data_IF_139203913739
#
_entry.id   IF_139203913739
#
_cell.length_a   1.000
_cell.length_b   1.000
_cell.length_c   1.000
_cell.angle_alpha   90.00
_cell.angle_beta   90.00
_cell.angle_gamma   90.00
#
_symmetry.space_group_name_H-M   'P 1'
#
loop_
_entity.id
_entity.type
_entity.pdbx_description
1 polymer ?
#
# COMPACT_ATOMS: atom_id res chain seq x y z
N UNK A 1 -27.48 13.91 12.68
CA UNK A 1 -27.80 13.72 11.32
C UNK A 1 -28.59 14.29 10.90
N UNK A 2 -27.60 14.70 9.60
CA UNK A 2 -28.89 15.45 8.12
C UNK A 2 -28.63 14.40 7.17
N UNK A 3 -29.78 13.96 6.42
CA UNK A 3 -29.87 13.26 5.07
C UNK A 3 -29.76 14.31 3.94
N UNK A 4 -29.56 14.31 3.29
CA UNK A 4 -29.51 15.56 2.19
C UNK A 4 -29.44 14.53 0.91
N UNK A 5 -30.85 14.37 1.01
CA UNK A 5 -31.47 14.02 -0.64
C UNK A 5 -30.85 14.82 -1.49
N UNK A 6 -30.28 15.42 -2.49
CA UNK A 6 -30.05 16.09 -3.61
C UNK A 6 -30.85 15.47 -4.73
N UNK A 7 -31.73 15.76 -5.59
CA UNK A 7 -32.35 15.55 -6.66
C UNK A 7 -30.65 15.31 -7.74
N UNK A 8 -30.36 14.37 -8.37
CA UNK A 8 -29.69 14.09 -9.63
C UNK A 8 -29.53 14.65 -10.38
N UNK A 9 -29.40 15.47 -10.96
CA UNK A 9 -29.68 16.18 -12.80
C UNK A 9 -28.84 15.37 -13.75
N UNK A 10 -30.15 15.44 -14.65
CA UNK A 10 -29.04 14.45 -15.53
C UNK A 10 -28.36 16.01 -16.09
N UNK A 11 -27.15 16.26 -15.71
CA UNK A 11 -26.36 17.52 -16.30
C UNK A 11 -24.95 17.57 -15.71
N UNK A 12 -24.67 17.30 -14.33
CA UNK A 12 -23.53 16.92 -13.54
C UNK A 12 -22.69 15.98 -14.17
N UNK A 13 -21.71 16.20 -15.19
CA UNK A 13 -20.50 16.06 -15.78
C UNK A 13 -19.78 15.64 -14.12
N UNK A 14 -19.87 14.99 -13.59
CA UNK A 14 -19.11 14.75 -12.78
C UNK A 14 -17.75 14.05 -13.21
N UNK A 15 -16.76 14.91 -12.97
CA UNK A 15 -15.55 14.36 -13.60
C UNK A 15 -15.05 13.55 -12.34
N UNK A 16 -15.43 11.95 -12.49
CA UNK A 16 -14.54 10.87 -11.36
C UNK A 16 -13.30 10.83 -11.72
N UNK A 17 -12.84 11.78 -10.73
CA UNK A 17 -11.06 11.09 -10.51
C UNK A 17 -10.75 9.86 -10.46
N UNK A 18 -9.97 9.49 -11.15
CA UNK A 18 -9.37 8.27 -10.88
C UNK A 18 -8.74 8.36 -9.68
N UNK A 19 -8.91 7.33 -8.76
CA UNK A 19 -8.04 7.13 -7.59
C UNK A 19 -7.07 5.67 -7.60
N UNK A 20 -6.03 5.62 -6.98
CA UNK A 20 -4.93 4.52 -6.79
C UNK A 20 -5.25 3.83 -5.30
N UNK A 21 -5.42 2.67 -4.71
CA UNK A 21 -5.42 2.12 -3.80
C UNK A 21 -4.34 1.10 -3.61
N UNK A 22 -3.19 1.25 -3.06
CA UNK A 22 -2.40 0.21 -2.68
C UNK A 22 -3.26 -0.80 -1.97
N UNK A 23 -2.63 -2.19 -2.53
CA UNK A 23 -3.14 -3.41 -1.97
C UNK A 23 -2.15 -4.11 -0.89
N UNK A 24 -1.53 -3.99 -1.62
CA UNK A 24 0.07 -4.55 -0.52
C UNK A 24 1.50 -4.30 -0.99
N UNK A 25 2.28 -4.71 -0.14
CA UNK A 25 3.32 -4.12 -0.16
C UNK A 25 4.48 -5.08 0.54
N UNK A 26 5.35 -6.35 -0.29
CA UNK A 26 5.66 -7.08 -0.06
C UNK A 26 6.97 -7.27 -0.51
N UNK A 27 7.87 -8.36 0.32
CA UNK A 27 9.43 -8.66 -0.39
C UNK A 27 9.44 -9.93 -0.98
N UNK A 28 9.32 -9.91 -2.57
CA UNK A 28 9.92 -10.74 -3.64
C UNK A 28 11.50 -11.50 -3.69
N UNK A 29 12.25 -10.32 -3.26
CA UNK A 29 13.62 -10.75 -3.36
C UNK A 29 14.50 -10.58 -2.11
N UNK A 30 14.92 -11.10 -1.24
CA UNK A 30 16.12 -10.89 -0.55
C UNK A 30 17.62 -12.03 -0.75
N UNK A 31 18.16 -10.61 -0.67
CA UNK A 31 19.91 -11.22 -0.05
C UNK A 31 20.10 -11.39 1.53
N UNK A 32 19.47 -12.06 2.66
CA UNK A 32 19.22 -12.16 3.71
C UNK A 32 18.29 -13.22 4.08
N UNK A 33 19.02 -14.03 5.32
CA UNK A 33 17.73 -15.22 5.70
C UNK A 33 16.49 -14.56 6.50
N UNK A 34 15.64 -15.32 6.07
CA UNK A 34 14.65 -15.43 7.10
C UNK A 34 14.28 -15.63 8.46
N UNK A 35 13.58 -15.17 9.51
CA UNK A 35 13.12 -14.28 9.89
C UNK A 35 13.47 -12.99 9.79
N UNK A 36 13.22 -11.73 9.51
CA UNK A 36 13.57 -10.82 9.85
C UNK A 36 12.30 -9.53 10.35
N UNK A 37 12.87 -9.01 11.07
CA UNK A 37 12.90 -7.01 11.78
C UNK A 37 12.32 -6.73 11.05
N UNK A 38 11.40 -5.57 10.37
CA UNK A 38 11.32 -4.73 9.56
C UNK A 38 10.75 -3.28 10.30
N UNK A 39 11.27 -2.06 9.99
CA UNK A 39 10.70 -0.91 10.59
C UNK A 39 11.26 0.09 9.73
N UNK A 40 11.02 1.23 9.59
CA UNK A 40 10.39 2.34 8.50
C UNK A 40 9.09 2.50 7.97
N UNK A 41 9.62 3.13 6.97
CA UNK A 41 8.30 4.17 6.35
C UNK A 41 8.23 3.95 4.59
N UNK A 42 6.88 3.40 4.58
CA UNK A 42 6.02 3.21 3.41
C UNK A 42 5.33 4.33 3.23
N UNK A 43 5.39 5.58 2.08
CA UNK A 43 4.71 6.47 2.06
C UNK A 43 3.86 6.80 0.72
N UNK A 44 2.87 6.89 0.42
CA UNK A 44 2.17 7.65 -1.17
C UNK A 44 2.21 8.63 -1.05
N UNK A 45 2.16 9.52 -2.41
CA UNK A 45 1.74 11.23 -2.30
C UNK A 45 1.37 10.94 -3.52
N UNK A 46 0.23 12.04 -3.75
CA UNK A 46 -0.37 12.62 -4.95
C UNK A 46 -0.31 13.73 -4.83
N UNK A 47 -0.38 14.43 -6.64
CA UNK A 47 0.19 15.86 -7.27
C UNK A 47 -1.16 15.98 -6.54
N UNK A 48 -1.90 16.50 -5.81
CA UNK A 48 -3.39 17.32 -5.24
C UNK A 48 -2.80 18.01 -4.50
N UNK A 49 -2.31 17.09 -3.14
CA UNK A 49 -1.96 18.38 -2.04
C UNK A 49 -0.50 18.05 -1.65
N UNK A 50 0.45 16.83 -2.49
CA UNK A 50 1.69 16.10 -1.85
C UNK A 50 1.73 15.74 -0.19
N UNK A 51 0.18 15.59 0.29
CA UNK A 51 0.69 15.13 1.58
C UNK A 51 0.62 13.55 1.48
N UNK A 52 1.59 13.46 2.09
CA UNK A 52 2.31 12.08 2.38
C UNK A 52 0.79 11.16 3.44
N UNK A 53 0.71 9.75 2.47
CA UNK A 53 -0.42 8.98 3.08
C UNK A 53 0.91 7.75 3.74
N UNK A 54 0.65 7.60 5.30
CA UNK A 54 1.12 6.50 5.78
C UNK A 54 0.79 5.32 5.28
N UNK A 55 1.45 4.70 4.35
CA UNK A 55 0.57 3.37 4.27
C UNK A 55 1.49 1.85 5.41
N UNK A 56 2.69 2.43 5.51
CA UNK A 56 3.38 2.06 6.70
C UNK A 56 4.40 2.64 7.28
N UNK A 57 4.23 2.64 8.66
CA UNK A 57 4.80 3.41 9.53
C UNK A 57 5.23 2.64 11.43
N UNK A 58 6.66 1.94 11.24
CA UNK A 58 6.99 1.07 12.32
C UNK A 58 8.22 1.60 12.99
N UNK A 59 8.56 2.02 14.27
CA UNK A 59 9.59 2.75 14.42
C UNK A 59 10.30 1.40 15.10
N UNK A 60 11.54 1.81 15.47
CA UNK A 60 12.78 0.47 15.75
C UNK A 60 12.48 -0.92 16.66
N UNK A 61 11.67 -0.03 18.01
CA UNK A 61 11.08 -0.58 19.26
C UNK A 61 10.07 -1.79 18.62
N UNK A 62 9.01 -0.65 17.53
CA UNK A 62 7.97 -2.13 17.20
C UNK A 62 8.24 -2.63 16.09
N UNK A 63 9.45 -3.26 15.39
CA UNK A 63 9.45 -3.96 14.24
C UNK A 63 8.55 -4.99 14.12
N UNK A 64 7.83 -5.29 12.48
CA UNK A 64 7.38 -6.26 11.98
C UNK A 64 7.91 -7.33 11.78
N UNK A 65 7.80 -8.49 12.35
CA UNK A 65 8.36 -9.78 11.91
C UNK A 65 7.79 -10.22 10.47
N UNK A 66 9.06 -10.17 10.05
CA UNK A 66 8.46 -11.00 8.43
C UNK A 66 8.94 -12.91 8.37
N UNK A 67 8.54 -13.38 8.73
CA UNK A 67 8.89 -15.29 8.51
C UNK A 67 9.18 -15.75 7.35
N UNK A 68 8.71 -15.18 5.90
CA UNK A 68 8.56 -15.74 4.39
C UNK A 68 8.52 -14.71 3.93
N UNK A 69 8.82 -15.10 2.49
CA UNK A 69 8.62 -14.31 1.45
C UNK A 69 7.13 -14.06 0.99
N UNK A 70 6.21 -14.82 1.02
CA UNK A 70 4.97 -15.12 1.13
C UNK A 70 4.35 -13.70 2.43
N UNK A 71 4.64 -13.53 3.37
CA UNK A 71 4.31 -12.09 4.03
C UNK A 71 4.32 -11.04 3.82
N UNK A 72 3.44 -9.72 3.41
CA UNK A 72 3.35 -8.52 3.02
C UNK A 72 3.19 -7.76 5.02
N UNK A 73 4.03 -6.41 4.19
CA UNK A 73 3.67 -5.77 5.38
C UNK A 73 2.75 -5.32 5.62
N UNK A 74 2.17 -5.00 6.96
CA UNK A 74 0.95 -4.94 7.31
C UNK A 74 1.07 -3.20 7.56
N UNK A 75 -0.25 -3.20 5.81
CA UNK A 75 -0.09 -1.70 5.27
C UNK A 75 -1.12 -1.11 6.84
N UNK A 76 -1.19 0.01 7.33
CA UNK A 76 -2.72 1.26 7.88
C UNK A 76 -2.88 1.70 6.83
N UNK A 77 -4.51 1.06 7.14
CA UNK A 77 -5.99 1.30 6.34
C UNK A 77 -5.48 2.89 5.63
N UNK A 78 -5.69 3.17 4.34
CA UNK A 78 -5.72 4.89 4.05
C UNK A 78 -6.76 5.86 4.97
N UNK A 79 -5.74 6.55 5.30
CA UNK A 79 -6.87 7.52 5.86
C UNK A 79 -7.28 8.69 5.03
N UNK A 80 -7.27 8.36 3.79
CA UNK A 80 -7.35 9.47 2.38
C UNK A 80 -7.56 8.62 1.56
N UNK A 81 -8.48 8.67 0.04
CA UNK A 81 -7.72 8.34 -1.11
C UNK A 81 -6.98 8.74 -1.56
N UNK A 82 -6.18 8.28 -2.30
CA UNK A 82 -4.83 8.87 -3.38
C UNK A 82 -5.21 9.35 -4.43
N UNK A 83 -5.27 10.61 -5.04
CA UNK A 83 -6.24 11.05 -6.50
C UNK A 83 -5.10 10.96 -7.28
N UNK A 84 -5.61 10.38 -9.08
CA UNK A 84 -4.17 10.34 -9.60
C UNK A 84 -4.73 11.22 -10.85
N UNK A 85 -4.39 12.48 -10.65
CA UNK A 85 -4.40 13.25 -11.58
C UNK A 85 -3.50 14.01 -12.51
N UNK A 86 -1.67 13.32 -11.89
CA UNK A 86 -1.02 13.49 -12.70
C UNK A 86 -0.21 12.03 -11.89
N UNK A 87 0.82 11.85 -12.24
CA UNK A 87 2.07 11.10 -11.40
C UNK A 87 2.04 10.92 -9.75
N UNK A 88 1.18 9.42 -8.81
CA UNK A 88 1.32 9.18 -7.90
C UNK A 88 2.74 8.78 -7.42
N UNK A 89 3.23 8.76 -5.91
CA UNK A 89 4.88 8.30 -5.73
C UNK A 89 4.54 7.16 -5.10
N UNK A 90 5.16 6.21 -4.61
CA UNK A 90 5.19 5.31 -3.66
C UNK A 90 6.62 5.09 -3.10
N UNK A 91 7.42 6.25 -2.16
CA UNK A 91 8.23 6.13 -0.98
C UNK A 91 8.41 5.45 -0.49
N UNK A 92 9.73 4.07 -0.48
CA UNK A 92 9.89 2.99 0.59
C UNK A 92 11.32 3.70 1.05
N UNK A 93 11.63 3.66 2.51
CA UNK A 93 12.26 3.42 3.40
C UNK A 93 12.34 2.74 4.43
N UNK A 94 12.94 1.68 4.00
CA UNK A 94 12.79 0.04 5.33
C UNK A 94 14.26 -0.38 5.89
N UNK A 95 14.18 -0.52 6.79
CA UNK A 95 15.15 -1.46 7.48
C UNK A 95 15.15 -2.74 8.55
N UNK A 96 16.22 -3.36 7.87
CA UNK A 96 16.37 -4.51 8.65
C UNK A 96 16.90 -4.53 9.97
N UNK A 97 16.30 -4.60 11.84
CA UNK A 97 16.84 -4.41 12.89
C UNK A 97 17.63 -5.78 13.33
N UNK A 98 18.75 -5.35 13.39
CA UNK A 98 19.65 -6.34 13.81
C UNK A 98 19.19 -6.73 15.46
N UNK A 99 19.32 -7.84 15.39
CA UNK A 99 19.17 -8.98 16.63
C UNK A 99 20.44 -8.88 18.02
N UNK A 100 21.35 -8.52 17.67
CA UNK A 100 22.63 -7.99 18.00
C UNK A 100 22.96 -6.88 19.01
N UNK A 101 22.19 -6.08 18.42
CA UNK A 101 22.67 -4.45 18.24
C UNK A 101 23.52 -3.80 17.97
N UNK A 102 24.02 -4.33 16.55
CA UNK A 102 24.83 -4.09 16.06
C UNK A 102 23.80 -2.80 14.62
N UNK A 103 24.72 -2.17 13.58
CA UNK A 103 24.23 -1.81 12.90
C UNK A 103 23.01 -1.81 12.27
N UNK A 104 21.85 -1.53 11.90
CA UNK A 104 20.73 -1.93 11.23
C UNK A 104 20.99 -1.74 9.94
N UNK A 105 20.42 -2.79 8.79
CA UNK A 105 20.89 -3.23 7.81
C UNK A 105 19.79 -1.89 7.25
N UNK A 106 20.11 -1.72 5.57
CA UNK A 106 19.06 -0.99 4.86
C UNK A 106 18.54 -2.02 3.76
N UNK A 107 16.92 -2.24 4.28
CA UNK A 107 16.23 -3.01 3.33
C UNK A 107 16.40 -2.77 1.99
N UNK A 108 15.47 -1.83 1.66
CA UNK A 108 15.28 -1.20 0.44
C UNK A 108 14.71 0.38 0.64
N UNK A 109 15.48 0.81 -0.27
CA UNK A 109 15.52 2.91 -0.25
C UNK A 109 15.47 3.19 -1.68
N UNK A 110 14.11 3.96 -1.70
CA UNK A 110 13.76 4.60 -3.10
C UNK A 110 12.19 4.88 -3.17
N UNK A 111 12.09 4.81 -4.53
CA UNK A 111 10.56 5.07 -4.83
C UNK A 111 9.87 4.66 -6.03
N UNK A 112 8.92 4.26 -6.38
CA UNK A 112 8.11 3.89 -7.55
C UNK A 112 7.19 5.43 -8.15
N UNK A 113 6.99 5.15 -9.17
CA UNK A 113 5.96 6.79 -10.05
C UNK A 113 4.54 5.90 -10.61
N UNK A 114 3.83 5.70 -10.12
CA UNK A 114 2.45 5.07 -10.48
C UNK A 114 1.93 6.42 -11.57
N UNK A 115 1.99 6.13 -12.99
CA UNK A 115 1.70 7.16 -13.74
C UNK A 115 0.66 8.08 -14.05
N UNK A 116 -0.05 8.75 -14.36
CA UNK A 116 -1.15 9.44 -14.45
C UNK A 116 -2.02 9.21 -15.48
N UNK A 117 -3.35 9.66 -15.37
CA UNK A 117 -3.96 8.58 -16.71
C UNK A 117 -4.15 9.69 -18.07
N UNK A 118 -3.88 10.46 -18.07
CA UNK A 118 -3.47 10.92 -19.69
C UNK A 118 -2.88 10.35 -20.47
N UNK A 119 -3.21 9.15 -21.36
CA UNK A 119 -4.78 9.17 -22.14
C UNK A 119 -5.24 7.74 -21.51
N UNK A 120 -5.10 7.02 -20.57
CA UNK A 120 -5.80 5.92 -20.52
C UNK A 120 -7.07 5.89 -20.18
N UNK A 121 -8.03 5.84 -21.10
CA UNK A 121 -9.65 5.63 -20.74
C UNK A 121 -10.03 4.35 -20.14
N UNK A 122 -9.43 3.82 -18.58
CA UNK A 122 -9.90 3.41 -17.66
C UNK A 122 -11.71 3.25 -17.61
N UNK A 123 -12.22 2.73 -18.89
CA UNK A 123 -13.55 2.09 -18.59
C UNK A 123 -13.65 1.29 -17.47
N UNK A 124 -12.55 0.63 -16.41
CA UNK A 124 -12.73 -0.41 -15.19
C UNK A 124 -11.85 -0.60 -14.26
N UNK A 125 -11.85 -0.98 -13.49
CA UNK A 125 -11.09 -1.31 -12.32
C UNK A 125 -9.83 -1.77 -12.83
N UNK A 126 -8.45 -1.76 -12.82
CA UNK A 126 -6.92 -3.00 -12.82
C UNK A 126 -6.27 -2.63 -11.91
N UNK A 127 -5.75 -3.55 -11.46
CA UNK A 127 -4.58 -4.28 -10.77
C UNK A 127 -3.49 -4.69 -11.61
N UNK A 128 -2.68 -3.84 -11.08
CA UNK A 128 -1.12 -3.42 -11.80
C UNK A 128 -0.23 -3.55 -10.68
N UNK A 129 1.15 -3.76 -10.72
CA UNK A 129 2.40 -4.36 -9.59
C UNK A 129 3.59 -4.10 -10.09
N UNK A 130 4.33 -3.08 -9.46
CA UNK A 130 5.68 -2.28 -9.62
C UNK A 130 6.36 -3.11 -8.55
N UNK A 131 7.62 -3.30 -9.37
CA UNK A 131 8.64 -3.77 -8.57
C UNK A 131 9.71 -2.64 -8.40
N UNK A 132 10.04 -2.69 -6.89
CA UNK A 132 11.90 -1.51 -6.52
C UNK A 132 12.74 -2.58 -6.02
N UNK A 133 13.73 -2.74 -6.68
CA UNK A 133 15.03 -3.14 -6.90
C UNK A 133 15.76 -2.62 -6.16
N UNK A 134 16.34 -3.44 -5.20
CA UNK A 134 17.42 -2.13 -4.23
C UNK A 134 18.67 -3.52 -4.06
N UNK A 135 19.34 -2.57 -3.60
CA UNK A 135 21.12 -3.67 -3.18
C UNK A 135 20.97 -5.24 -2.29
N UNK A 136 20.04 -5.15 -1.25
CA UNK A 136 19.67 -5.98 -0.26
C UNK A 136 18.00 -6.77 -0.72
N UNK A 137 17.21 -5.93 -1.59
CA UNK A 137 15.51 -6.85 -1.81
C UNK A 137 15.53 -6.41 -2.99
N UNK A 138 14.13 -6.94 -3.10
CA UNK A 138 13.24 -6.40 -4.44
C UNK A 138 11.74 -6.09 -4.00
N UNK A 139 11.43 -5.14 -3.76
CA UNK A 139 10.27 -5.35 -3.49
C UNK A 139 8.67 -4.89 -4.29
N UNK A 140 8.06 -5.53 -3.91
CA UNK A 140 6.67 -5.74 -4.92
C UNK A 140 5.78 -4.87 -4.44
N UNK A 141 5.26 -3.69 -4.92
CA UNK A 141 3.93 -2.63 -4.66
C UNK A 141 2.74 -3.34 -5.46
N UNK A 142 1.64 -3.57 -5.20
CA UNK A 142 0.36 -3.94 -6.00
C UNK A 142 -0.53 -3.19 -5.43
N UNK A 143 -0.85 -2.13 -6.64
CA UNK A 143 -2.23 -1.51 -6.31
C UNK A 143 -3.57 -1.49 -7.56
N UNK A 144 -4.47 -0.74 -7.00
CA UNK A 144 -5.51 -0.70 -7.90
C UNK A 144 -5.74 0.57 -8.67
N UNK A 145 -6.05 0.55 -10.16
CA UNK A 145 -6.48 1.79 -10.28
C UNK A 145 -8.25 1.71 -10.64
N UNK A 146 -8.66 2.79 -10.34
CA UNK A 146 -9.98 2.39 -10.10
C UNK A 146 -10.52 4.04 -10.42
N UNK A 147 -11.34 4.25 -12.05
CA UNK A 147 -12.41 5.01 -12.77
C UNK A 147 -13.43 5.11 -11.60
N UNK A 148 -14.16 6.59 -11.39
CA UNK A 148 -15.14 6.45 -10.78
C UNK A 148 -15.44 5.95 -9.57
N UNK A 149 -14.43 5.84 -8.56
CA UNK A 149 -14.19 5.98 -7.18
C UNK A 149 -15.31 6.13 -6.27
N UNK A 150 -16.09 5.33 -5.75
CA UNK A 150 -17.00 6.06 -4.63
C UNK A 150 -16.74 5.51 -3.26
N UNK A 151 -16.30 6.56 -2.35
CA UNK A 151 -16.28 6.50 -0.52
C UNK A 151 -16.43 5.26 0.06
N UNK A 152 -15.74 4.40 0.05
CA UNK A 152 -16.58 2.81 0.63
C UNK A 152 -15.43 2.66 1.77
N UNK A 153 -15.78 2.46 2.40
CA UNK A 153 -15.06 2.25 3.69
C UNK A 153 -15.09 0.51 4.22
N UNK A 154 -14.57 -0.22 3.53
CA UNK A 154 -14.71 -1.51 3.83
C UNK A 154 -13.60 -1.84 5.12
N UNK A 155 -14.00 -2.48 6.41
CA UNK A 155 -13.65 -2.89 7.36
C UNK A 155 -13.30 -4.60 7.52
N UNK A 156 -11.72 -4.81 7.14
CA UNK A 156 -11.71 -6.14 6.66
C UNK A 156 -11.32 -6.80 8.54
N UNK A 157 -12.25 -7.54 8.67
CA UNK A 157 -12.24 -8.33 10.03
C UNK A 157 -11.76 -9.71 9.56
N UNK A 158 -10.89 -9.99 9.84
CA UNK A 158 -9.56 -11.33 9.56
C UNK A 158 -10.27 -12.35 10.36
N UNK A 159 -11.28 -13.41 10.07
CA UNK A 159 -11.90 -14.84 11.43
C UNK A 159 -10.51 -15.57 10.86
N UNK A 160 -9.88 -16.16 11.60
CA UNK A 160 -9.02 -16.95 11.75
C UNK A 160 -9.86 -18.41 12.13
N UNK A 161 -9.69 -19.91 11.22
CA UNK A 161 -10.51 -20.41 11.14
C UNK A 161 -9.78 -21.44 11.74
N UNK A 162 -9.21 -21.61 13.24
CA UNK A 162 -8.96 -22.50 13.82
C UNK A 162 -9.70 -24.02 13.40
N UNK A 163 -9.47 -24.86 12.81
CA UNK A 163 -9.14 -26.45 12.77
C UNK A 163 -9.23 -27.00 14.30
N UNK A 164 -10.02 -26.90 14.76
CA UNK A 164 -9.61 -28.17 15.99
C UNK A 164 -10.09 -29.53 15.23
N UNK A 165 -9.15 -30.17 14.88
CA UNK A 165 -8.99 -31.77 14.64
C UNK A 165 -8.78 -32.20 16.18
N UNK A 166 -9.83 -32.53 16.58
CA UNK A 166 -9.98 -33.42 17.79
C UNK A 166 -10.00 -34.69 17.35
N UNK A 167 -9.54 -35.90 17.53
CA UNK A 167 -9.08 -37.19 17.54
C UNK A 167 -10.56 -37.90 18.25
N UNK A 168 -11.27 -39.14 17.76
CA UNK A 168 -12.28 -39.89 18.33
C UNK A 168 -11.72 -40.63 17.12
#
# INVERSE_FOLDING_TARGET
MRYTDRVRNKGDQHFHRPAVSILSVKIVSLDACFPIQVYGTVIARDSVDLKCLHLFRREKDHCQLISSKDESLILTGPERRLLLLDDAYVEIDLKIRDPQGQEDKELSKGFLTIRGIAPRRLDKCVVESKDLATRLSTMEVMYAVVNNAVEATMAILLVSKLLLSSRG
#
